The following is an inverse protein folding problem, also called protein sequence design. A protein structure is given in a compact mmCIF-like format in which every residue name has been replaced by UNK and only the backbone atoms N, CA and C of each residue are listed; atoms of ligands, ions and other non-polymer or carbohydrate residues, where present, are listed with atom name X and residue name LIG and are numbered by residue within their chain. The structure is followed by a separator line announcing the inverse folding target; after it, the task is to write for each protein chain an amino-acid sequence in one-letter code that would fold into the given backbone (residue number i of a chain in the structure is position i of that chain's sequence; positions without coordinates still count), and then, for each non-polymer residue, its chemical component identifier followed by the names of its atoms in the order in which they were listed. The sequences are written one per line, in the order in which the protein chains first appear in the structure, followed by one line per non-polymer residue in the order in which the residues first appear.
data_IF_010023140686
#
_entry.id   IF_010023140686
#
_cell.length_a   1.000
_cell.length_b   1.000
_cell.length_c   1.000
_cell.angle_alpha   90.00
_cell.angle_beta   90.00
_cell.angle_gamma   90.00
#
_symmetry.space_group_name_H-M   'P 1'
#
loop_
_entity.id
_entity.type
_entity.pdbx_description
1 polymer ?
#
# COMPACT_ATOMS: atom_id res chain seq x y z
N UNK A 1 -30.94 -21.06 -30.05
CA UNK A 1 -30.96 -19.84 -30.12
C UNK A 1 -29.30 -19.24 -29.94
N UNK A 2 -29.58 -18.23 -31.31
CA UNK A 2 -28.79 -17.58 -31.50
C UNK A 2 -28.32 -15.72 -30.83
N UNK A 3 -27.90 -15.80 -29.75
CA UNK A 3 -27.65 -14.01 -29.48
C UNK A 3 -27.11 -13.30 -30.31
N UNK A 4 -27.67 -12.40 -31.27
CA UNK A 4 -26.51 -12.11 -32.28
C UNK A 4 -25.32 -11.44 -31.53
N UNK A 5 -24.31 -10.95 -32.24
CA UNK A 5 -23.30 -10.42 -32.04
C UNK A 5 -23.06 -8.97 -31.58
N UNK A 6 -24.33 -8.59 -31.89
CA UNK A 6 -24.79 -7.28 -31.28
C UNK A 6 -25.10 -7.11 -29.85
N UNK A 7 -26.34 -8.30 -29.70
CA UNK A 7 -26.54 -8.12 -28.29
C UNK A 7 -25.51 -8.32 -27.44
N UNK A 8 -24.41 -9.66 -27.87
CA UNK A 8 -23.44 -9.88 -26.75
C UNK A 8 -22.26 -8.75 -26.61
N UNK A 9 -22.20 -8.43 -27.33
CA UNK A 9 -21.45 -6.87 -27.57
C UNK A 9 -22.64 -5.88 -26.69
N UNK A 10 -23.22 -5.52 -26.76
CA UNK A 10 -23.71 -4.39 -26.00
C UNK A 10 -24.06 -4.94 -24.82
N UNK A 11 -24.17 -6.00 -24.27
CA UNK A 11 -24.58 -6.86 -22.68
C UNK A 11 -23.09 -6.63 -22.26
N UNK A 12 -21.90 -7.06 -22.97
CA UNK A 12 -20.40 -6.74 -22.85
C UNK A 12 -19.65 -5.19 -22.62
N UNK A 13 -20.88 -4.37 -23.58
CA UNK A 13 -21.00 -3.02 -23.03
C UNK A 13 -21.47 -2.55 -21.51
N UNK A 14 -22.37 -2.68 -21.57
CA UNK A 14 -23.05 -2.72 -19.95
C UNK A 14 -22.69 -3.22 -18.86
N UNK A 15 -22.14 -4.65 -19.08
CA UNK A 15 -21.32 -5.08 -17.69
C UNK A 15 -19.69 -3.95 -17.49
N UNK A 16 -19.18 -3.88 -18.93
CA UNK A 16 -17.99 -2.62 -17.95
C UNK A 16 -18.24 -1.97 -17.87
N UNK A 17 -19.24 -0.99 -18.22
CA UNK A 17 -19.94 0.28 -17.53
C UNK A 17 -19.99 0.31 -16.00
N UNK A 18 -21.28 -0.28 -15.96
CA UNK A 18 -21.51 -1.05 -14.42
C UNK A 18 -20.41 -1.09 -13.58
N UNK A 19 -19.06 -1.91 -14.30
CA UNK A 19 -17.86 -2.34 -13.43
C UNK A 19 -17.10 -0.74 -13.06
N UNK A 20 -17.06 0.50 -14.06
CA UNK A 20 -16.48 1.38 -14.06
C UNK A 20 -17.23 2.20 -13.17
N UNK A 21 -18.45 2.54 -13.04
CA UNK A 21 -19.46 2.91 -12.46
C UNK A 21 -19.59 2.90 -11.09
N UNK A 22 -19.21 1.27 -10.76
CA UNK A 22 -19.10 0.52 -8.92
C UNK A 22 -17.53 1.19 -8.86
N UNK A 23 -16.53 0.93 -9.49
CA UNK A 23 -15.39 1.54 -8.98
C UNK A 23 -15.25 3.03 -8.49
N UNK A 24 -15.89 3.58 -9.46
CA UNK A 24 -15.51 5.41 -9.78
C UNK A 24 -16.42 5.92 -8.14
N UNK A 25 -17.61 5.03 -8.29
CA UNK A 25 -18.21 5.12 -7.11
C UNK A 25 -17.63 4.89 -5.70
N UNK A 26 -16.82 3.69 -5.49
CA UNK A 26 -16.07 3.02 -4.59
C UNK A 26 -14.86 4.35 -4.17
N UNK A 27 -14.33 4.49 -5.42
CA UNK A 27 -13.18 5.47 -5.28
C UNK A 27 -13.16 7.31 -4.58
N UNK A 28 -15.25 7.32 -4.99
CA UNK A 28 -15.31 8.84 -4.27
C UNK A 28 -15.69 8.53 -2.68
N UNK A 29 -15.94 7.55 -2.07
CA UNK A 29 -16.32 7.38 -1.14
C UNK A 29 -14.87 7.19 -0.53
N UNK A 30 -14.20 6.20 -0.62
CA UNK A 30 -12.91 6.33 -0.22
C UNK A 30 -11.88 7.83 0.17
N UNK A 31 -12.27 8.42 -1.00
CA UNK A 31 -11.37 9.65 -1.20
C UNK A 31 -12.56 10.76 -0.28
N UNK A 32 -13.66 10.81 -0.19
CA UNK A 32 -14.29 11.60 0.49
C UNK A 32 -13.78 11.45 1.67
N UNK A 33 -14.09 10.04 2.30
CA UNK A 33 -13.94 9.64 3.93
C UNK A 33 -12.39 9.44 4.44
N UNK A 34 -11.01 9.39 3.35
CA UNK A 34 -9.81 9.56 3.39
C UNK A 34 -9.68 11.20 3.87
N UNK A 35 -9.87 11.59 3.17
CA UNK A 35 -10.06 13.59 3.65
C UNK A 35 -10.68 13.72 4.89
N UNK A 36 -11.74 13.20 4.75
CA UNK A 36 -12.54 14.02 6.41
C UNK A 36 -11.54 13.58 7.42
N UNK A 37 -11.23 12.50 7.76
CA UNK A 37 -10.47 11.86 8.76
C UNK A 37 -9.08 12.08 8.80
N UNK A 38 -9.01 12.14 7.49
CA UNK A 38 -7.08 12.81 8.00
C UNK A 38 -6.87 14.34 8.44
N UNK A 39 -8.01 15.48 8.00
CA UNK A 39 -8.18 16.30 8.03
C UNK A 39 -8.53 16.76 9.47
N UNK A 40 -9.42 15.70 9.93
CA UNK A 40 -9.82 15.51 11.62
C UNK A 40 -8.04 15.50 12.24
N UNK A 41 -7.69 14.13 12.08
CA UNK A 41 -6.06 13.81 12.30
C UNK A 41 -5.57 14.60 12.82
N UNK A 42 -5.16 15.71 11.47
CA UNK A 42 -3.79 16.79 11.66
C UNK A 42 -4.28 17.85 12.10
N UNK A 43 -5.48 18.22 12.17
CA UNK A 43 -6.25 19.26 12.97
C UNK A 43 -6.24 19.13 14.80
N UNK A 44 -6.20 17.72 14.79
CA UNK A 44 -6.03 17.45 16.25
C UNK A 44 -4.64 16.73 16.85
N UNK A 45 -3.77 17.17 15.66
CA UNK A 45 -2.18 16.40 16.26
C UNK A 45 -1.84 16.35 17.29
N UNK A 46 -1.60 18.22 17.94
CA UNK A 46 -1.30 18.27 19.20
C UNK A 46 -2.38 18.86 20.16
N UNK A 47 -3.84 17.87 20.17
CA UNK A 47 -4.14 18.15 21.17
C UNK A 47 -3.88 16.61 22.42
N UNK A 48 -4.11 17.16 23.42
CA UNK A 48 -3.61 16.17 24.44
C UNK A 48 -4.70 15.26 24.17
N UNK A 49 -4.27 14.13 24.49
CA UNK A 49 -4.91 12.29 23.80
C UNK A 49 -6.51 12.36 24.31
N UNK A 50 -6.90 13.09 25.13
CA UNK A 50 -8.10 13.01 26.26
C UNK A 50 -9.03 13.56 25.32
N UNK A 51 -8.81 15.15 24.40
CA UNK A 51 -9.59 15.60 23.41
C UNK A 51 -9.49 15.17 21.69
N UNK A 52 -8.54 14.09 21.56
CA UNK A 52 -9.16 13.47 20.28
C UNK A 52 -9.60 13.10 19.48
N UNK A 53 -10.77 12.93 18.61
CA UNK A 53 -11.35 12.40 18.28
C UNK A 53 -11.47 11.08 17.73
N UNK A 54 -9.85 10.92 17.21
CA UNK A 54 -9.16 10.12 16.61
C UNK A 54 -7.87 9.20 17.36
N UNK A 55 -8.13 8.45 18.13
CA UNK A 55 -6.79 7.75 18.89
C UNK A 55 -6.03 6.97 17.95
N UNK A 56 -4.63 6.93 17.86
CA UNK A 56 -3.55 6.22 17.56
C UNK A 56 -3.76 4.55 17.31
N UNK A 57 -3.99 3.87 16.68
CA UNK A 57 -3.63 2.25 16.38
C UNK A 57 -2.70 1.58 16.61
N UNK A 58 -2.42 0.62 17.40
CA UNK A 58 -1.57 -0.20 17.71
C UNK A 58 -1.46 -0.92 16.60
N UNK A 59 -1.46 -0.63 15.20
CA UNK A 59 -1.01 -1.49 14.07
C UNK A 59 0.39 -1.49 13.90
N UNK A 60 0.84 -2.63 13.53
CA UNK A 60 2.62 -3.04 13.63
C UNK A 60 3.50 -2.17 12.44
N UNK A 61 4.45 -1.99 13.16
CA UNK A 61 5.60 -1.57 12.57
C UNK A 61 6.35 -0.30 13.31
N UNK A 62 7.45 0.04 13.38
CA UNK A 62 7.90 0.74 14.50
C UNK A 62 8.53 2.06 13.56
N UNK A 63 8.63 2.01 12.41
CA UNK A 63 8.64 2.96 11.15
C UNK A 63 7.54 3.41 10.54
N UNK A 64 8.03 5.27 10.80
CA UNK A 64 7.34 6.23 9.92
C UNK A 64 5.99 6.32 10.88
N UNK A 65 6.01 7.14 11.91
CA UNK A 65 5.28 7.85 12.92
C UNK A 65 3.85 7.14 13.36
N UNK A 66 3.06 7.67 14.01
CA UNK A 66 1.82 7.83 13.97
C UNK A 66 0.94 7.25 13.72
N UNK A 67 0.41 5.78 13.82
CA UNK A 67 -0.99 5.13 12.41
C UNK A 67 -2.36 5.44 13.56
N UNK A 68 -3.19 5.25 12.66
CA UNK A 68 -4.29 5.50 12.92
C UNK A 68 -5.48 4.76 12.03
N UNK A 69 -6.08 3.61 12.50
CA UNK A 69 -7.46 3.07 12.24
C UNK A 69 -8.69 3.16 12.39
N UNK A 70 -9.47 3.89 11.06
CA UNK A 70 -10.58 4.55 11.03
C UNK A 70 -10.73 3.83 9.48
N UNK A 71 -12.63 3.34 10.19
CA UNK A 71 -13.45 3.04 9.03
C UNK A 71 -13.17 2.36 7.68
N UNK A 72 -12.00 1.25 8.44
CA UNK A 72 -11.08 0.21 7.55
C UNK A 72 -10.20 1.40 6.79
N UNK A 73 -10.02 2.37 6.72
CA UNK A 73 -8.60 3.51 6.53
C UNK A 73 -7.47 3.07 7.40
N UNK A 74 -6.05 2.75 6.93
CA UNK A 74 -4.96 2.56 7.78
C UNK A 74 -4.53 4.18 7.15
N UNK A 75 -4.30 4.91 8.32
CA UNK A 75 -3.59 6.53 8.18
C UNK A 75 -2.05 6.20 8.87
N UNK A 76 -0.81 6.47 8.04
CA UNK A 76 0.48 7.14 8.43
C UNK A 76 0.25 8.32 8.07
N UNK A 77 0.96 8.88 9.17
CA UNK A 77 1.47 10.32 9.08
C UNK A 77 2.89 10.46 8.28
N UNK A 78 3.27 11.38 7.94
CA UNK A 78 4.86 11.62 7.92
C UNK A 78 5.17 12.28 9.25
N UNK A 79 5.98 11.54 9.87
CA UNK A 79 7.17 12.10 10.86
C UNK A 79 8.38 11.46 11.15
N UNK A 80 9.31 12.76 10.63
CA UNK A 80 10.59 12.95 10.54
C UNK A 80 11.21 12.52 12.11
N UNK A 81 10.49 12.55 12.97
CA UNK A 81 11.23 12.68 14.35
C UNK A 81 11.77 10.86 14.29
N UNK A 82 10.70 10.04 13.90
CA UNK A 82 11.25 8.68 13.87
C UNK A 82 11.92 8.48 12.97
N UNK A 83 12.83 7.63 12.63
CA UNK A 83 14.02 6.69 11.72
C UNK A 83 13.10 6.01 10.42
N UNK A 84 13.51 6.04 9.43
CA UNK A 84 15.30 6.53 9.39
C UNK A 84 15.76 8.10 8.70
N UNK A 85 14.76 8.84 9.10
CA UNK A 85 14.49 10.11 8.98
C UNK A 85 15.40 11.33 9.19
N UNK A 86 15.88 10.87 10.34
CA UNK A 86 16.93 11.93 11.21
C UNK A 86 16.66 12.91 11.71
N UNK A 87 14.62 13.11 11.57
CA UNK A 87 14.50 14.06 11.75
C UNK A 87 13.43 15.00 10.61
N UNK A 88 13.77 14.74 9.81
CA UNK A 88 13.21 15.30 8.43
C UNK A 88 11.95 14.92 8.26
N UNK A 89 10.80 15.90 8.47
CA UNK A 89 9.46 15.45 8.06
C UNK A 89 9.06 15.42 6.71
N UNK A 90 10.06 16.02 5.35
CA UNK A 90 10.49 16.02 4.34
C UNK A 90 10.66 14.89 3.96
N UNK A 91 11.92 14.53 4.23
CA UNK A 91 12.06 12.84 3.94
C UNK A 91 11.10 11.35 4.21
N UNK A 92 10.33 11.98 5.36
CA UNK A 92 9.00 10.83 5.75
C UNK A 92 7.77 10.93 4.73
N UNK A 93 7.79 12.45 4.47
CA UNK A 93 6.88 12.80 3.30
C UNK A 93 7.26 11.99 1.68
N UNK A 94 8.57 12.08 1.63
CA UNK A 94 8.60 11.62 0.56
C UNK A 94 9.09 10.59 0.22
N UNK A 95 9.06 9.72 1.45
CA UNK A 95 9.06 8.42 1.61
C UNK A 95 7.55 7.55 1.23
N UNK A 96 6.29 8.27 1.86
CA UNK A 96 4.93 8.11 2.10
C UNK A 96 4.64 8.72 0.74
N UNK A 97 5.42 9.18 -0.64
CA UNK A 97 4.87 9.74 -1.92
C UNK A 97 5.58 8.69 -2.70
N UNK A 98 6.72 7.96 -2.08
CA UNK A 98 7.19 7.05 -2.76
C UNK A 98 6.39 5.66 -2.98
N UNK A 99 6.32 5.50 -1.67
CA UNK A 99 4.77 4.00 -1.86
C UNK A 99 3.75 4.45 -2.38
N UNK A 100 3.05 5.35 -2.54
CA UNK A 100 2.20 5.45 -3.16
C UNK A 100 2.44 5.15 -4.72
N UNK A 101 3.64 5.86 -5.52
CA UNK A 101 4.28 5.66 -6.04
C UNK A 101 4.62 4.66 -6.96
N UNK A 102 5.41 3.64 -5.94
CA UNK A 102 5.33 2.22 -6.05
C UNK A 102 4.35 1.51 -5.88
N UNK A 103 3.16 1.47 -5.56
CA UNK A 103 1.88 1.32 -5.74
C UNK A 103 1.35 1.26 -7.00
N UNK A 104 1.45 2.51 -7.72
CA UNK A 104 0.77 3.15 -8.84
C UNK A 104 1.87 1.73 -9.96
N UNK A 105 2.77 1.89 -9.62
CA UNK A 105 3.28 1.43 -10.78
C UNK A 105 3.23 -0.52 -10.66
N UNK A 106 3.09 -1.26 -9.43
CA UNK A 106 2.61 -2.42 -9.40
C UNK A 106 1.05 -2.67 -10.21
N UNK A 107 0.23 -1.77 -9.93
CA UNK A 107 -1.09 -1.54 -9.95
C UNK A 107 -0.79 -2.09 -11.89
N UNK A 108 -0.65 -0.65 -11.96
CA UNK A 108 0.36 -0.63 -13.75
C UNK A 108 0.28 -2.19 -14.66
N UNK A 109 1.34 -3.01 -14.14
CA UNK A 109 1.63 -4.07 -14.50
C UNK A 109 0.87 -4.80 -14.61
N UNK A 110 -0.46 -4.71 -14.21
CA UNK A 110 -1.98 -6.08 -14.55
C UNK A 110 -1.72 -7.10 -14.05
N UNK A 111 -0.55 -7.14 -13.38
CA UNK A 111 -0.50 -8.85 -12.88
C UNK A 111 -1.39 -9.32 -12.51
N UNK A 112 -2.07 -10.55 -13.15
CA UNK A 112 -3.52 -11.24 -12.34
C UNK A 112 -3.39 -12.10 -11.15
N UNK A 113 -3.93 -11.91 -10.14
CA UNK A 113 -4.41 -11.89 -9.02
C UNK A 113 -3.06 -11.50 -7.94
N UNK A 114 -2.52 -10.22 -8.17
CA UNK A 114 -1.69 -9.52 -7.30
C UNK A 114 -2.37 -8.25 -7.19
N UNK A 115 -2.17 -8.24 -5.66
CA UNK A 115 -3.12 -6.70 -5.60
C UNK A 115 -2.48 -6.00 -4.76
N UNK A 116 -3.29 -4.50 -4.89
CA UNK A 116 -2.72 -3.74 -4.03
C UNK A 116 -4.13 -2.69 -3.57
N UNK A 117 -3.71 -2.36 -2.10
CA UNK A 117 -4.63 -1.67 -1.87
C UNK A 117 -5.04 -0.41 -2.27
N UNK A 118 -6.53 0.05 -2.41
CA UNK A 118 -6.70 1.90 -2.62
C UNK A 118 -6.49 2.78 -1.80
N UNK A 119 -5.21 3.39 -2.22
CA UNK A 119 -4.29 4.43 -1.59
C UNK A 119 -4.41 5.86 -2.07
N UNK A 120 -4.27 7.22 -1.05
CA UNK A 120 -4.34 8.13 -0.96
C UNK A 120 -3.25 9.25 -0.31
N UNK A 121 -2.63 10.35 -0.97
CA UNK A 121 -1.90 11.13 0.00
C UNK A 121 -2.70 12.15 0.14
N UNK A 122 -2.58 13.42 0.93
CA UNK A 122 -3.30 13.75 1.79
C UNK A 122 -2.41 15.06 2.28
N UNK A 123 -2.07 16.18 1.53
CA UNK A 123 -1.38 16.94 2.03
C UNK A 123 -2.80 18.79 2.66
N UNK A 124 -2.10 18.76 4.04
CA UNK A 124 -3.22 19.83 4.98
C UNK A 124 -2.50 20.30 6.05
N UNK A 125 -2.54 21.66 6.27
CA UNK A 125 -1.66 22.23 7.14
C UNK A 125 -0.03 22.09 7.49
N UNK A 126 0.55 22.01 6.18
CA UNK A 126 1.69 21.55 6.20
C UNK A 126 2.34 20.33 6.57
N UNK A 127 1.01 19.25 7.10
CA UNK A 127 1.13 17.74 7.53
C UNK A 127 0.94 17.26 6.08
N UNK A 128 1.43 15.75 5.68
CA UNK A 128 1.63 14.63 4.79
C UNK A 128 0.80 13.56 5.44
N UNK A 129 -0.45 13.73 4.89
CA UNK A 129 -0.86 11.46 5.68
C UNK A 129 -0.94 10.70 4.12
N UNK A 130 -0.65 9.26 4.46
CA UNK A 130 -0.70 8.63 3.59
C UNK A 130 -2.33 7.79 4.10
N UNK A 131 -3.41 7.46 3.00
CA UNK A 131 -4.34 6.86 3.66
C UNK A 131 -4.31 5.77 3.00
N UNK A 132 -4.48 4.06 3.69
CA UNK A 132 -4.71 3.30 2.48
C UNK A 132 -5.74 2.11 3.11
N UNK A 133 -6.29 1.65 2.12
CA UNK A 133 -7.63 0.80 2.19
C UNK A 133 -7.18 -0.35 3.10
N UNK A 134 -7.34 -0.51 4.56
CA UNK A 134 -7.22 -1.74 5.03
C UNK A 134 -7.66 -3.50 4.14
N UNK A 135 -6.22 -3.67 4.22
CA UNK A 135 -6.15 -4.91 3.54
C UNK A 135 -6.52 -6.25 4.82
N UNK A 136 -6.79 -7.45 4.42
CA UNK A 136 -6.98 -8.46 5.20
C UNK A 136 -5.53 -9.28 5.72
N UNK A 137 -4.93 -8.48 6.31
CA UNK A 137 -3.43 -9.09 6.41
C UNK A 137 -3.41 -9.04 8.20
N UNK A 138 -2.56 -10.05 8.90
CA UNK A 138 -1.69 -10.25 9.86
C UNK A 138 -0.45 -10.03 9.41
N UNK A 139 0.49 -9.20 10.47
CA UNK A 139 1.81 -8.74 9.98
C UNK A 139 2.51 -10.16 9.78
N UNK A 140 3.00 -10.89 10.66
CA UNK A 140 3.71 -11.83 10.64
C UNK A 140 3.19 -13.31 9.93
N UNK A 141 1.98 -13.45 10.49
CA UNK A 141 1.23 -14.64 9.69
C UNK A 141 1.04 -14.69 8.53
N UNK A 142 0.53 -13.86 7.74
CA UNK A 142 0.28 -13.42 6.02
C UNK A 142 1.84 -12.75 5.18
N UNK A 143 3.07 -12.67 5.77
CA UNK A 143 3.66 -12.37 4.97
C UNK A 143 4.39 -13.73 4.59
N UNK A 144 5.18 -13.40 3.39
CA UNK A 144 5.51 -14.39 2.47
C UNK A 144 6.51 -13.73 1.62
N UNK A 145 6.95 -12.84 1.87
CA UNK A 145 8.06 -12.27 0.80
C UNK A 145 8.40 -10.75 1.61
N UNK A 146 10.00 -10.36 1.68
CA UNK A 146 10.24 -9.06 2.04
C UNK A 146 9.82 -9.18 3.60
N UNK A 147 10.57 -8.19 3.98
CA UNK A 147 10.78 -8.28 5.93
C UNK A 147 9.60 -7.48 6.37
N UNK A 148 9.12 -7.74 7.83
CA UNK A 148 8.56 -7.02 8.31
C UNK A 148 8.79 -6.42 9.66
N UNK A 149 10.44 -6.29 10.21
CA UNK A 149 11.12 -6.30 10.85
C UNK A 149 12.58 -5.58 10.59
N UNK A 150 12.52 -4.61 9.64
CA UNK A 150 13.91 -3.63 9.64
C UNK A 150 14.47 -4.56 8.85
N UNK A 151 14.48 -5.70 7.95
CA UNK A 151 15.18 -6.37 7.48
C UNK A 151 16.37 -7.27 7.94
N UNK A 152 15.41 -7.51 9.61
CA UNK A 152 16.51 -8.24 10.49
C UNK A 152 15.99 -9.80 10.24
N UNK A 153 14.91 -10.22 9.24
CA UNK A 153 14.40 -11.39 8.85
C UNK A 153 13.88 -11.18 7.63
N UNK A 154 14.56 -11.91 7.02
CA UNK A 154 13.79 -11.75 5.29
C UNK A 154 13.22 -13.25 4.93
N UNK A 155 11.60 -12.97 4.27
CA UNK A 155 11.20 -14.16 4.40
C UNK A 155 11.15 -14.19 2.59
N UNK A 156 11.08 -15.41 1.88
CA UNK A 156 10.74 -15.60 0.59
C UNK A 156 10.07 -17.22 0.67
N UNK A 157 9.20 -17.24 1.00
CA UNK A 157 8.55 -18.69 1.62
C UNK A 157 7.24 -19.20 0.09
N UNK A 158 7.16 -18.29 -0.80
CA UNK A 158 5.05 -18.33 -1.38
C UNK A 158 5.98 -18.51 -3.02
N UNK A 159 6.21 -19.65 -3.45
CA UNK A 159 6.66 -19.64 -5.39
C UNK A 159 5.38 -18.93 -5.54
N UNK A 160 4.37 -18.85 -5.53
CA UNK A 160 3.08 -18.44 -6.26
C UNK A 160 3.48 -17.04 -6.30
N UNK A 161 3.80 -16.32 -5.20
CA UNK A 161 3.60 -14.75 -4.81
C UNK A 161 5.39 -14.47 -5.55
N UNK A 162 6.06 -15.40 -5.49
CA UNK A 162 7.31 -14.72 -6.04
C UNK A 162 7.05 -14.79 -7.75
N UNK A 163 7.06 -16.39 -8.17
CA UNK A 163 6.56 -16.22 -9.37
C UNK A 163 5.71 -14.63 -10.27
N UNK A 164 5.00 -14.30 -9.36
CA UNK A 164 3.98 -13.03 -9.86
C UNK A 164 5.35 -11.50 -9.43
N UNK A 165 5.82 -11.69 -8.07
CA UNK A 165 6.75 -10.44 -8.12
C UNK A 165 7.59 -10.78 -9.17
N UNK A 166 8.35 -11.32 -9.94
CA UNK A 166 9.15 -11.67 -11.35
C UNK A 166 8.59 -11.10 -12.31
N UNK A 167 7.52 -11.47 -12.73
CA UNK A 167 7.02 -10.98 -13.62
C UNK A 167 6.64 -9.31 -13.63
N UNK A 168 6.42 -8.77 -12.53
CA UNK A 168 6.29 -7.47 -11.81
C UNK A 168 7.73 -6.81 -12.30
N UNK A 169 9.06 -7.11 -11.41
CA UNK A 169 10.56 -7.21 -12.01
C UNK A 169 10.77 -7.21 -13.32
N UNK A 170 10.48 -8.06 -14.31
CA UNK A 170 10.66 -8.04 -15.68
C UNK A 170 10.09 -7.12 -16.17
N UNK A 171 8.39 -6.31 -16.30
CA UNK A 171 8.07 -5.59 -16.73
C UNK A 171 8.80 -4.08 -16.13
N UNK A 172 9.48 -4.30 -15.15
CA UNK A 172 9.33 -3.00 -14.37
C UNK A 172 11.34 -2.91 -14.71
N UNK A 173 11.54 -3.97 -15.60
CA UNK A 173 13.71 -3.57 -15.93
C UNK A 173 14.00 -3.64 -14.99
N UNK A 174 13.60 -4.68 -13.36
CA UNK A 174 13.79 -4.89 -12.30
C UNK A 174 15.10 -5.81 -12.38
N UNK A 175 16.32 -6.03 -11.28
CA UNK A 175 17.06 -7.21 -11.03
C UNK A 175 16.75 -7.68 -9.65
N UNK A 176 16.96 -9.40 -10.15
CA UNK A 176 16.68 -9.20 -8.67
C UNK A 176 18.21 -9.55 -8.11
N UNK A 177 18.04 -9.13 -6.42
CA UNK A 177 19.10 -9.48 -5.30
C UNK A 177 19.33 -10.50 -4.20
N UNK A 178 20.41 -10.54 -3.40
CA UNK A 178 20.01 -11.08 -2.25
C UNK A 178 20.02 -10.58 -1.25
N UNK A 179 18.92 -10.77 -0.70
CA UNK A 179 18.82 -9.92 0.73
C UNK A 179 19.43 -11.08 1.87
N UNK A 180 19.13 -10.41 3.33
CA UNK A 180 20.23 -11.01 4.47
C UNK A 180 19.86 -12.59 4.74
N UNK A 181 20.47 -13.34 4.78
CA UNK A 181 20.47 -14.62 4.41
C UNK A 181 20.01 -15.68 3.85
N UNK A 182 20.56 -14.74 1.97
CA UNK A 182 20.30 -15.12 0.99
C UNK A 182 19.27 -15.52 0.43
N UNK A 183 18.29 -14.65 0.89
CA UNK A 183 17.01 -15.05 0.18
C UNK A 183 16.98 -14.08 -1.00
N UNK A 184 16.25 -14.70 -2.59
CA UNK A 184 16.83 -13.81 -3.67
C UNK A 184 15.53 -12.85 -3.73
N UNK A 185 15.17 -11.76 -3.90
CA UNK A 185 13.97 -10.54 -3.69
C UNK A 185 14.02 -10.23 -4.67
N UNK A 186 13.01 -9.94 -5.89
CA UNK A 186 12.54 -9.17 -6.63
C UNK A 186 12.30 -8.01 -6.51
N UNK A 187 11.93 -7.21 -6.02
CA UNK A 187 11.59 -5.77 -5.04
C UNK A 187 12.78 -5.83 -4.03
N UNK A 188 12.24 -4.65 -2.99
CA UNK A 188 13.10 -4.45 -2.07
C UNK A 188 12.97 -4.77 -0.97
N UNK A 189 13.48 -5.21 0.27
CA UNK A 189 13.54 -5.94 1.02
C UNK A 189 12.49 -5.46 1.84
N UNK A 190 11.35 -4.31 2.15
CA UNK A 190 11.16 -3.95 2.82
C UNK A 190 9.08 -4.04 1.97
N UNK A 191 9.29 -4.14 0.71
CA UNK A 191 8.60 -4.31 0.19
C UNK A 191 8.19 -5.65 0.44
N UNK A 192 6.94 -5.60 1.45
CA UNK A 192 6.21 -6.59 1.71
C UNK A 192 5.11 -7.51 1.14
N UNK A 193 5.23 -8.93 0.58
CA UNK A 193 4.45 -9.51 -0.57
C UNK A 193 3.79 -10.69 0.78
N UNK A 194 2.25 -10.57 0.94
CA UNK A 194 1.60 -11.25 1.63
C UNK A 194 0.73 -12.01 0.72
N UNK A 195 -0.14 -13.29 1.47
CA UNK A 195 -0.98 -13.68 1.42
C UNK A 195 -2.20 -13.75 2.69
N UNK A 196 -3.25 -12.73 2.41
CA UNK A 196 -4.34 -12.70 2.77
C UNK A 196 -4.90 -13.73 3.30
N UNK A 197 -5.57 -13.52 4.19
CA UNK A 197 -6.50 -14.24 5.40
C UNK A 197 -7.88 -14.82 4.16
N UNK A 198 -7.93 -14.36 3.34
CA UNK A 198 -9.09 -14.53 1.91
C UNK A 198 -8.36 -15.49 1.04
N UNK A 199 -7.03 -15.41 1.10
CA UNK A 199 -6.41 -16.10 0.03
C UNK A 199 -5.93 -15.96 -0.91
N UNK A 200 -6.20 -14.34 -1.14
CA UNK A 200 -5.20 -13.16 -1.88
C UNK A 200 -4.12 -12.84 -2.44
N UNK A 201 -3.09 -12.51 -2.78
CA UNK A 201 -2.11 -12.13 -2.74
C UNK A 201 -1.87 -10.81 -3.16
N UNK A 202 -1.33 -9.66 -1.83
CA UNK A 202 -1.28 -8.80 -1.47
C UNK A 202 0.20 -8.07 -1.53
N UNK A 203 0.71 -6.90 -2.37
CA UNK A 203 1.68 -6.41 -2.15
C UNK A 203 1.33 -4.92 -0.93
N UNK A 204 2.46 -4.76 -0.31
CA UNK A 204 2.43 -3.10 0.54
C UNK A 204 3.94 -2.91 0.80
N UNK A 205 4.09 -1.78 1.32
CA UNK A 205 5.03 -0.87 1.56
C UNK A 205 6.28 -0.80 0.25
N UNK A 206 5.78 -0.24 -0.74
CA UNK A 206 6.06 -0.23 -1.78
C UNK A 206 6.88 1.26 -2.18
N UNK A 207 7.42 1.99 -1.14
CA UNK A 207 8.57 2.93 -1.01
C UNK A 207 9.74 2.53 -1.99
N UNK A 208 10.22 1.23 -2.40
CA UNK A 208 11.18 0.65 -2.41
C UNK A 208 11.48 -0.64 -3.88
N UNK A 209 9.92 -0.03 -4.33
CA UNK A 209 9.94 -0.84 -5.53
C UNK A 209 11.21 -0.69 -6.70
N UNK A 210 11.31 -0.05 -6.44
CA UNK A 210 12.67 1.12 -7.53
C UNK A 210 13.62 0.80 -6.08
N UNK A 211 15.01 0.80 -6.91
CA UNK A 211 15.85 1.19 -6.52
C UNK A 211 16.70 2.72 -5.49
N UNK A 212 16.66 2.38 -4.62
CA UNK A 212 16.60 4.08 -3.93
C UNK A 212 18.05 4.60 -4.01
N UNK A 213 18.32 5.88 -4.71
CA UNK A 213 20.17 5.88 -4.77
C UNK A 213 20.72 5.89 -3.15
N UNK A 214 21.78 5.45 -3.10
CA UNK A 214 22.84 5.64 -2.21
C UNK A 214 22.56 6.51 -1.02
N UNK A 215 22.31 6.64 0.56
CA UNK A 215 22.54 7.45 1.44
C UNK A 215 23.91 8.40 1.08
#
# INVERSE_FOLDING_TARGET
MCLSLSAIATACRRTLCRKYQALTALNKDFISAAVTYGRTIISEYFLKEEAKSVCPSLVGGIAGGRKFLLRGILFKLADGSRGPYDGSDEAAGKALNNDLKGAVHLVKCSIPGLFCSLQALIDYKGFRMHAQAQLPLCSRATLRCGSCDAGATVVDGDGALRHKLRLVAAQLNLKAHRGRGGAELQLGCDVEGHRGTDGNLYVIDAARVFPPESP
#
